data_IF_659158166713
#
_entry.id   IF_659158166713
#
_cell.length_a   1.000
_cell.length_b   1.000
_cell.length_c   1.000
_cell.angle_alpha   90.00
_cell.angle_beta   90.00
_cell.angle_gamma   90.00
#
_symmetry.space_group_name_H-M   'P 1'
#
loop_
_entity.id
_entity.type
_entity.pdbx_description
1 polymer ?
#
# COMPACT_ATOMS: atom_id res chain seq x y z
N UNK A 1 -44.74 21.21 30.86
CA UNK A 1 -43.05 21.43 30.45
C UNK A 1 -42.95 21.22 28.86
N UNK A 2 -42.85 22.58 28.06
CA UNK A 2 -42.59 22.60 27.04
C UNK A 2 -41.18 22.27 26.33
N UNK A 3 -41.27 21.15 25.97
CA UNK A 3 -39.83 20.67 25.30
C UNK A 3 -39.22 21.63 24.06
N UNK A 4 -39.02 22.20 24.00
CA UNK A 4 -38.23 23.46 23.58
C UNK A 4 -37.30 22.27 22.07
N UNK A 5 -37.93 23.01 20.84
CA UNK A 5 -37.71 21.79 19.87
C UNK A 5 -36.04 22.31 19.40
N UNK A 6 -34.97 21.56 20.05
CA UNK A 6 -33.55 21.37 19.86
C UNK A 6 -33.19 21.10 18.37
N UNK A 7 -33.34 21.75 18.15
CA UNK A 7 -33.18 21.64 16.10
C UNK A 7 -31.73 22.69 15.76
N UNK A 8 -31.22 21.46 15.11
CA UNK A 8 -30.37 22.59 14.39
C UNK A 8 -30.99 23.59 12.83
N UNK A 9 -30.11 24.63 13.10
CA UNK A 9 -29.17 25.27 13.07
C UNK A 9 -29.57 26.47 14.43
N UNK A 10 -30.74 26.61 15.50
CA UNK A 10 -31.08 26.94 16.44
C UNK A 10 -29.94 26.81 17.56
N UNK A 11 -29.80 25.59 17.86
CA UNK A 11 -29.28 24.64 18.57
C UNK A 11 -27.98 23.96 18.44
N UNK A 12 -26.85 24.51 18.46
CA UNK A 12 -25.47 23.85 18.14
C UNK A 12 -24.97 23.13 20.14
N UNK A 13 -24.76 21.58 20.07
CA UNK A 13 -23.91 21.12 20.71
C UNK A 13 -22.83 20.96 21.25
N UNK A 14 -22.36 22.40 21.11
CA UNK A 14 -20.63 23.00 21.57
C UNK A 14 -20.00 22.76 22.90
N UNK A 15 -21.24 22.38 23.86
CA UNK A 15 -20.37 22.94 25.22
C UNK A 15 -19.30 21.45 25.54
N UNK A 16 -19.07 20.61 25.06
CA UNK A 16 -18.75 19.61 25.18
C UNK A 16 -16.94 19.61 24.40
N UNK A 17 -17.28 20.21 23.72
CA UNK A 17 -15.84 20.15 22.85
C UNK A 17 -15.19 21.81 23.01
N UNK A 18 -15.46 22.50 24.15
CA UNK A 18 -15.18 23.86 24.36
C UNK A 18 -13.84 23.39 25.51
N UNK A 19 -13.70 22.29 26.30
CA UNK A 19 -12.35 22.43 27.12
C UNK A 19 -11.45 21.22 26.64
N UNK A 20 -10.84 20.87 26.70
CA UNK A 20 -10.00 20.00 26.89
C UNK A 20 -9.89 18.64 27.76
N UNK A 21 -10.41 19.22 28.86
CA UNK A 21 -11.22 17.60 29.90
C UNK A 21 -12.80 17.03 29.53
N UNK A 22 -13.27 18.12 28.75
CA UNK A 22 -14.74 17.21 28.16
C UNK A 22 -14.53 16.37 26.67
N UNK A 23 -13.59 17.13 25.84
CA UNK A 23 -13.17 16.86 24.78
C UNK A 23 -12.72 15.56 25.28
N UNK A 24 -11.93 15.05 26.10
CA UNK A 24 -11.49 13.65 26.63
C UNK A 24 -12.46 12.48 26.79
N UNK A 25 -13.15 13.40 27.63
CA UNK A 25 -14.25 12.54 28.24
C UNK A 25 -15.45 12.34 27.03
N UNK A 26 -15.01 12.51 26.00
CA UNK A 26 -16.27 12.35 24.59
C UNK A 26 -15.96 12.14 23.86
N UNK A 27 -14.22 11.16 24.09
CA UNK A 27 -13.83 10.70 22.87
C UNK A 27 -14.09 9.32 22.68
N UNK A 28 -14.60 8.79 21.34
CA UNK A 28 -15.02 7.81 21.24
C UNK A 28 -13.78 6.70 20.75
N UNK A 29 -12.83 7.75 19.99
CA UNK A 29 -11.77 6.60 19.42
C UNK A 29 -10.12 7.56 20.29
N UNK A 30 -9.49 6.52 20.48
CA UNK A 30 -7.97 6.58 20.90
C UNK A 30 -6.78 6.10 19.87
N UNK A 31 -6.29 7.09 18.95
CA UNK A 31 -4.98 6.58 17.97
C UNK A 31 -4.00 6.20 18.90
N UNK A 32 -3.73 4.77 18.28
CA UNK A 32 -2.25 4.08 19.20
C UNK A 32 -1.57 4.24 18.02
N UNK A 33 -0.40 3.13 18.23
CA UNK A 33 0.55 2.90 17.37
C UNK A 33 0.38 1.60 16.43
N UNK A 34 -1.01 0.74 16.67
CA UNK A 34 -1.60 -0.15 16.24
C UNK A 34 -2.53 -0.09 15.00
N UNK A 35 -2.73 1.45 14.85
CA UNK A 35 -3.48 1.83 13.78
C UNK A 35 -2.68 2.21 12.68
N UNK A 36 -1.33 2.09 12.75
CA UNK A 36 -0.48 3.02 11.94
C UNK A 36 0.05 1.44 10.88
N UNK A 37 0.07 2.03 9.47
CA UNK A 37 0.81 1.63 7.96
C UNK A 37 1.54 2.65 8.10
N UNK A 38 2.93 2.24 8.09
CA UNK A 38 3.70 2.76 7.32
C UNK A 38 4.53 2.66 5.92
N UNK A 39 4.11 3.63 4.90
CA UNK A 39 4.60 3.98 3.75
C UNK A 39 6.08 4.04 3.22
N UNK A 40 6.84 2.71 2.34
CA UNK A 40 7.94 2.67 2.20
C UNK A 40 8.02 2.21 0.81
N UNK A 41 9.03 3.35 0.03
CA UNK A 41 9.89 2.88 -1.72
C UNK A 41 10.75 2.38 -1.30
N UNK A 42 11.17 1.28 -1.97
CA UNK A 42 12.48 0.50 -2.16
C UNK A 42 12.54 0.85 -3.97
N UNK A 43 13.93 0.76 -4.01
CA UNK A 43 14.31 0.59 -5.20
C UNK A 43 15.73 0.05 -5.27
N UNK A 44 16.47 -0.08 -6.68
CA UNK A 44 17.72 -1.04 -7.20
C UNK A 44 18.17 0.15 -6.76
N UNK A 45 19.76 -0.75 -6.18
CA UNK A 45 21.03 0.00 -5.63
C UNK A 45 21.45 -0.96 -4.65
N UNK A 46 22.92 -0.37 -3.52
CA UNK A 46 23.49 -0.47 -2.81
C UNK A 46 23.45 0.76 -1.86
N UNK A 47 23.34 1.42 -1.04
CA UNK A 47 23.22 2.15 0.13
C UNK A 47 23.32 3.50 -0.94
N UNK A 48 21.88 3.61 -1.67
CA UNK A 48 21.14 4.84 -2.50
C UNK A 48 20.30 5.10 -1.75
N UNK A 49 20.17 6.86 -1.44
CA UNK A 49 18.80 7.46 -0.80
C UNK A 49 18.27 8.32 -1.95
N UNK A 50 17.37 8.33 -2.05
CA UNK A 50 16.74 9.62 -3.01
C UNK A 50 15.35 9.93 -2.29
N UNK A 51 15.19 11.32 -2.70
CA UNK A 51 14.43 12.30 -1.82
C UNK A 51 13.20 12.37 -2.98
N UNK A 52 12.03 11.99 -2.39
CA UNK A 52 10.65 12.48 -3.38
C UNK A 52 10.08 13.95 -3.43
N UNK A 53 10.46 14.79 -4.16
CA UNK A 53 10.01 16.43 -3.98
C UNK A 53 8.40 16.78 -3.94
N UNK A 54 7.65 15.48 -4.38
CA UNK A 54 6.33 15.84 -4.18
C UNK A 54 5.83 15.45 -2.37
N UNK A 55 6.98 15.02 -1.43
CA UNK A 55 6.33 14.02 -0.43
C UNK A 55 7.93 14.48 0.08
N UNK A 56 7.73 15.44 1.17
CA UNK A 56 8.82 15.89 1.78
C UNK A 56 8.96 15.03 3.42
N UNK A 57 10.59 14.57 3.35
CA UNK A 57 10.69 13.62 4.20
C UNK A 57 10.27 11.96 4.28
N UNK A 58 9.95 12.11 2.79
CA UNK A 58 9.65 10.86 2.82
C UNK A 58 11.00 10.06 1.34
N UNK A 59 11.78 9.17 1.10
CA UNK A 59 12.81 8.89 0.39
C UNK A 59 12.59 7.44 -0.47
N UNK A 60 12.82 7.40 -1.40
CA UNK A 60 13.23 5.87 -2.11
C UNK A 60 14.10 5.55 -1.63
N UNK A 61 14.73 4.11 -1.06
CA UNK A 61 15.52 3.56 -0.56
C UNK A 61 16.07 2.02 -1.29
N UNK A 62 17.32 2.03 -1.21
CA UNK A 62 17.70 0.73 -1.74
C UNK A 62 17.78 0.02 -0.55
N UNK A 63 17.45 -1.48 -1.56
CA UNK A 63 17.27 -2.64 -0.30
C UNK A 63 18.13 -2.57 1.01
N UNK A 64 19.03 -2.39 1.04
CA UNK A 64 20.04 -2.40 2.56
C UNK A 64 19.42 -1.40 3.51
N UNK A 65 19.15 -0.21 2.50
CA UNK A 65 18.79 1.02 3.70
C UNK A 65 16.88 0.59 4.13
N UNK A 66 16.53 0.24 3.19
CA UNK A 66 15.04 -0.04 3.14
C UNK A 66 14.66 -1.17 4.33
N UNK A 67 15.70 -2.40 4.55
CA UNK A 67 15.59 -2.89 5.85
C UNK A 67 15.98 -2.35 7.30
N UNK A 68 16.99 -1.68 6.91
CA UNK A 68 17.57 -0.54 8.06
C UNK A 68 16.36 0.56 8.50
N UNK A 69 15.66 1.25 7.47
CA UNK A 69 14.36 1.69 8.11
C UNK A 69 13.34 1.13 8.60
N UNK A 70 13.00 -0.36 7.91
CA UNK A 70 12.30 -0.73 8.81
C UNK A 70 12.41 -1.56 10.22
N UNK A 71 13.58 -1.55 10.31
CA UNK A 71 14.04 -2.02 11.85
C UNK A 71 13.60 -1.00 12.75
N UNK A 72 14.03 0.51 12.17
CA UNK A 72 13.35 2.03 12.87
C UNK A 72 12.11 1.37 13.16
N UNK A 73 11.09 1.48 11.90
CA UNK A 73 9.85 1.18 12.07
C UNK A 73 8.84 0.18 13.03
N UNK A 74 9.98 -1.08 13.13
CA UNK A 74 9.27 -2.65 14.04
C UNK A 74 9.99 -1.97 15.10
N UNK A 75 10.97 -0.95 15.74
CA UNK A 75 10.99 -1.00 17.60
C UNK A 75 10.53 -0.17 17.62
N UNK A 76 9.97 0.98 16.72
CA UNK A 76 8.29 1.79 17.11
C UNK A 76 6.97 1.18 17.47
N UNK A 77 6.86 -0.30 16.99
CA UNK A 77 6.24 -0.76 17.37
C UNK A 77 4.63 -0.99 16.22
N UNK A 78 5.14 -0.09 15.37
CA UNK A 78 4.49 0.01 14.22
C UNK A 78 3.97 -1.16 12.99
N UNK A 79 2.78 -1.96 13.47
CA UNK A 79 2.57 -2.85 13.36
C UNK A 79 2.80 -4.09 11.58
N UNK A 80 2.76 -2.94 10.92
CA UNK A 80 3.11 -3.31 9.61
C UNK A 80 3.33 -1.88 8.52
N UNK A 81 3.87 -2.46 7.81
CA UNK A 81 4.46 -1.39 6.11
C UNK A 81 3.56 -2.13 5.03
N UNK A 82 3.66 -0.84 4.84
CA UNK A 82 3.04 -0.64 2.86
C UNK A 82 4.21 -0.63 1.72
N UNK A 83 4.23 -1.55 1.16
CA UNK A 83 5.85 -1.52 0.23
C UNK A 83 5.25 -1.29 -1.34
N UNK A 84 6.30 -0.22 -1.64
CA UNK A 84 5.93 0.37 -3.13
C UNK A 84 7.30 0.29 -3.75
N UNK A 85 7.14 -0.53 -4.50
CA UNK A 85 8.89 -1.12 -5.66
C UNK A 85 8.79 0.09 -6.43
N UNK A 86 9.86 0.97 -6.60
CA UNK A 86 10.67 1.59 -7.59
C UNK A 86 10.88 0.98 -8.99
N UNK A 87 10.30 0.48 -10.11
CA UNK A 87 10.76 -0.12 -11.11
C UNK A 87 11.26 0.88 -12.25
N UNK A 88 12.84 0.19 -12.40
CA UNK A 88 13.64 1.32 -13.81
C UNK A 88 13.43 0.80 -14.75
N UNK A 89 13.23 2.33 -15.10
CA UNK A 89 12.84 1.92 -16.92
C UNK A 89 13.14 1.23 -18.01
N UNK A 90 14.48 0.76 -17.56
CA UNK A 90 14.73 -0.49 -18.60
C UNK A 90 13.74 -1.64 -17.96
N UNK A 91 13.31 -1.84 -16.89
CA UNK A 91 11.90 -3.36 -16.75
C UNK A 91 10.99 -3.13 -16.87
N UNK A 92 10.28 -1.96 -17.11
CA UNK A 92 9.23 -1.61 -17.34
C UNK A 92 8.70 -1.89 -19.23
N UNK A 93 7.61 -2.50 -19.03
CA UNK A 93 7.05 -3.23 -20.87
C UNK A 93 5.88 -3.14 -20.41
N UNK A 94 4.87 -3.06 -22.16
CA UNK A 94 3.66 -3.34 -22.41
C UNK A 94 2.75 -4.44 -21.79
N UNK A 95 3.05 -5.48 -21.32
CA UNK A 95 2.60 -6.43 -20.59
C UNK A 95 3.07 -6.00 -18.81
N UNK A 96 3.61 -5.54 -18.93
CA UNK A 96 4.02 -5.29 -17.14
C UNK A 96 4.69 -6.62 -16.73
N UNK A 97 5.69 -7.42 -17.40
CA UNK A 97 6.14 -8.97 -16.90
C UNK A 97 6.71 -8.77 -15.52
N UNK A 98 7.24 -7.67 -15.20
CA UNK A 98 8.55 -7.25 -14.23
C UNK A 98 6.93 -7.23 -12.98
N UNK A 99 5.96 -7.18 -12.73
CA UNK A 99 4.90 -7.20 -11.83
C UNK A 99 5.07 -8.27 -11.31
N UNK A 100 5.21 -9.91 -11.75
CA UNK A 100 4.87 -11.08 -11.68
C UNK A 100 5.96 -11.58 -11.46
N UNK A 101 7.35 -11.25 -11.65
CA UNK A 101 8.87 -11.42 -11.47
C UNK A 101 8.87 -12.07 -10.46
N UNK A 102 9.38 -13.37 -10.06
CA UNK A 102 9.53 -13.82 -9.03
C UNK A 102 10.70 -13.28 -8.32
N UNK A 103 12.16 -13.09 -9.03
CA UNK A 103 12.71 -12.19 -8.72
C UNK A 103 12.83 -10.66 -8.61
N UNK A 104 11.83 -10.53 -8.62
CA UNK A 104 11.38 -8.58 -9.31
C UNK A 104 12.23 -8.28 -7.46
N UNK A 105 12.06 -6.48 -7.71
CA UNK A 105 12.12 -5.79 -6.54
C UNK A 105 11.33 -5.95 -5.38
N UNK A 106 10.03 -5.83 -5.84
CA UNK A 106 9.07 -6.03 -4.92
C UNK A 106 9.32 -7.52 -4.20
N UNK A 107 9.11 -8.68 -4.52
CA UNK A 107 9.06 -10.04 -4.20
C UNK A 107 10.41 -10.34 -3.40
N UNK A 108 11.84 -9.76 -3.97
CA UNK A 108 12.92 -10.00 -2.87
C UNK A 108 12.82 -9.20 -1.62
N UNK A 109 12.13 -7.64 -1.58
CA UNK A 109 12.11 -7.26 -0.74
C UNK A 109 10.98 -7.63 0.38
N UNK A 110 10.05 -8.72 -0.35
CA UNK A 110 8.85 -8.97 0.81
C UNK A 110 10.01 -10.39 1.26
N UNK A 111 10.71 -11.15 0.65
CA UNK A 111 11.16 -12.23 1.04
C UNK A 111 12.61 -11.71 2.12
N UNK A 112 12.96 -10.61 2.28
CA UNK A 112 13.91 -10.10 2.75
C UNK A 112 14.09 -9.66 4.10
N UNK A 113 12.44 -8.61 3.82
CA UNK A 113 11.81 -8.01 5.22
C UNK A 113 11.05 -9.78 6.13
N UNK A 114 10.49 -10.09 5.36
CA UNK A 114 9.83 -11.76 6.21
C UNK A 114 11.19 -12.33 6.99
N UNK A 115 12.02 -12.48 6.38
CA UNK A 115 13.55 -12.68 7.18
C UNK A 115 13.79 -12.05 8.13
N UNK A 116 13.93 -11.26 7.58
CA UNK A 116 14.65 -10.06 9.13
C UNK A 116 13.66 -9.87 10.11
N UNK A 117 12.01 -9.49 10.18
CA UNK A 117 11.53 -9.10 10.87
C UNK A 117 10.24 -10.34 10.47
N UNK A 118 10.17 -11.54 10.62
CA UNK A 118 8.74 -12.63 10.85
C UNK A 118 7.57 -11.64 11.61
N UNK A 119 7.70 -11.11 12.22
CA UNK A 119 6.43 -10.31 13.16
C UNK A 119 5.68 -9.32 12.59
N UNK A 120 6.38 -8.88 11.42
CA UNK A 120 6.35 -7.36 10.91
C UNK A 120 5.40 -7.56 9.84
N UNK A 121 3.87 -6.88 9.99
CA UNK A 121 2.83 -7.11 8.43
C UNK A 121 3.48 -6.74 7.11
N UNK A 122 3.00 -7.21 6.34
CA UNK A 122 3.88 -6.72 4.85
C UNK A 122 2.78 -6.90 4.35
N UNK A 123 2.50 -5.34 3.73
CA UNK A 123 1.36 -5.58 2.54
C UNK A 123 1.85 -4.86 1.37
N UNK A 124 1.66 -5.57 0.60
CA UNK A 124 2.19 -4.79 -0.92
C UNK A 124 0.82 -4.11 -1.74
N UNK A 125 1.24 -3.30 -2.78
CA UNK A 125 0.56 -2.47 -3.64
C UNK A 125 1.03 -3.67 -5.06
N UNK A 126 -0.76 -4.26 -5.45
CA UNK A 126 -0.98 -4.98 -6.82
C UNK A 126 -1.28 -3.53 -7.49
N UNK A 127 -0.75 -3.10 -8.48
CA UNK A 127 -0.69 -2.29 -9.75
C UNK A 127 -0.23 -2.41 -10.46
N UNK A 128 -0.21 -1.97 -11.72
CA UNK A 128 0.35 -2.28 -12.83
C UNK A 128 1.39 -1.06 -13.59
N UNK A 129 0.72 0.42 -13.35
CA UNK A 129 1.70 1.47 -13.40
C UNK A 129 2.74 1.58 -13.09
N UNK A 130 3.44 1.24 -12.37
CA UNK A 130 4.64 1.22 -11.61
C UNK A 130 5.90 -0.10 -12.97
N UNK A 131 5.07 -0.61 -13.05
CA UNK A 131 5.99 -1.84 -14.27
C UNK A 131 5.35 -1.77 -15.68
N UNK A 132 4.24 -1.06 -16.04
CA UNK A 132 3.97 -0.52 -17.90
C UNK A 132 4.74 0.40 -18.11
N UNK A 133 5.29 0.61 -19.34
CA UNK A 133 5.77 1.23 -20.15
C UNK A 133 5.16 2.66 -20.73
N UNK A 134 4.54 2.76 -20.66
CA UNK A 134 2.95 3.20 -21.14
C UNK A 134 2.58 4.51 -19.79
N UNK A 135 2.68 3.65 -18.51
CA UNK A 135 2.72 4.49 -17.02
C UNK A 135 1.22 4.41 -17.00
N UNK A 136 -0.11 3.50 -17.74
CA UNK A 136 -1.36 3.37 -17.44
C UNK A 136 -1.22 1.91 -16.16
N UNK A 137 -2.63 2.50 -15.57
CA UNK A 137 -3.25 1.33 -14.19
C UNK A 137 -3.17 -0.49 -15.03
N UNK A 138 -2.89 -0.29 -16.10
CA UNK A 138 -3.33 -1.66 -17.13
C UNK A 138 -2.62 -1.94 -18.18
N UNK A 139 -3.11 -3.13 -18.86
CA UNK A 139 -2.76 -3.32 -19.95
C UNK A 139 -3.70 -2.44 -20.93
N UNK A 140 -3.14 -1.80 -22.31
CA UNK A 140 -3.94 -1.23 -23.35
C UNK A 140 -3.77 -1.67 -24.40
N UNK A 141 -4.79 -1.21 -25.32
CA UNK A 141 -4.82 -1.71 -26.75
C UNK A 141 -4.21 -0.30 -27.69
N UNK A 142 -4.37 -0.89 -28.98
CA UNK A 142 -3.78 0.11 -30.01
C UNK A 142 -4.63 1.34 -29.99
N UNK A 143 -5.00 1.71 -29.59
CA UNK A 143 -5.97 2.75 -29.12
C UNK A 143 -5.39 3.42 -28.12
N UNK A 144 -4.75 2.77 -26.83
CA UNK A 144 -4.67 3.21 -25.67
C UNK A 144 -5.86 3.31 -24.28
N UNK A 145 -6.62 2.41 -25.17
CA UNK A 145 -7.49 2.01 -23.93
C UNK A 145 -7.31 0.60 -23.70
N UNK A 146 -7.46 0.83 -21.98
CA UNK A 146 -6.92 -0.23 -20.64
C UNK A 146 -7.82 -1.52 -20.90
N UNK A 147 -7.79 -2.86 -21.39
CA UNK A 147 -8.28 -3.84 -21.50
C UNK A 147 -8.84 -4.36 -19.99
N UNK A 148 -9.72 -4.84 -19.48
CA UNK A 148 -9.86 -4.46 -18.36
C UNK A 148 -9.97 -6.29 -18.48
N UNK A 149 -10.51 -7.16 -18.76
CA UNK A 149 -10.18 -8.64 -18.73
C UNK A 149 -8.56 -9.34 -18.63
N UNK A 150 -7.59 -9.00 -19.80
CA UNK A 150 -6.38 -8.80 -19.80
C UNK A 150 -5.69 -8.17 -18.80
N UNK A 151 -6.20 -6.92 -18.21
CA UNK A 151 -4.99 -6.25 -17.12
C UNK A 151 -5.24 -7.43 -15.67
N UNK A 152 -6.58 -7.79 -15.76
CA UNK A 152 -6.92 -8.70 -14.21
C UNK A 152 -6.48 -9.87 -14.04
N UNK A 153 -5.90 -10.66 -14.95
CA UNK A 153 -4.89 -11.62 -15.45
C UNK A 153 -3.70 -11.22 -15.10
N UNK A 154 -3.37 -10.26 -15.50
CA UNK A 154 -1.85 -10.18 -14.85
C UNK A 154 -2.00 -9.27 -13.32
N UNK A 155 -2.71 -8.95 -12.61
CA UNK A 155 -3.18 -8.30 -11.37
C UNK A 155 -2.77 -9.88 -10.70
N UNK A 156 -4.10 -10.44 -10.69
CA UNK A 156 -3.79 -11.92 -10.36
C UNK A 156 -2.59 -12.72 -10.07
N UNK A 157 -2.24 -12.57 -11.41
CA UNK A 157 -0.45 -13.39 -10.93
C UNK A 157 0.30 -12.45 -10.33
N UNK A 158 0.64 -10.97 -10.45
CA UNK A 158 1.08 -10.08 -9.41
C UNK A 158 0.77 -10.22 -7.84
N UNK A 159 -0.19 -10.48 -7.53
CA UNK A 159 -0.87 -10.87 -6.11
C UNK A 159 -0.31 -11.99 -5.97
N UNK A 160 -0.14 -13.19 -6.66
CA UNK A 160 0.31 -14.80 -6.19
C UNK A 160 1.52 -14.99 -5.73
N UNK A 161 2.38 -14.02 -7.00
CA UNK A 161 3.58 -14.03 -6.48
C UNK A 161 4.14 -12.59 -5.78
N UNK A 162 3.62 -12.16 -5.01
CA UNK A 162 3.77 -11.34 -3.33
C UNK A 162 2.90 -12.34 -2.51
N UNK A 163 2.21 -12.95 -2.86
CA UNK A 163 2.08 -13.79 -1.21
C UNK A 163 2.88 -15.21 -1.48
N UNK A 164 3.57 -15.81 -2.89
CA UNK A 164 4.36 -16.64 -2.82
C UNK A 164 5.57 -16.11 -2.48
N UNK A 165 5.70 -14.86 -2.44
CA UNK A 165 7.15 -14.14 -1.99
C UNK A 165 7.40 -13.73 0.05
N UNK A 166 5.77 -13.85 0.64
CA UNK A 166 5.32 -14.03 1.79
C UNK A 166 4.66 -12.38 2.52
N UNK A 167 4.23 -11.82 1.26
CA UNK A 167 3.52 -11.09 1.59
C UNK A 167 2.12 -11.22 2.67
N UNK A 168 1.39 -10.61 3.68
CA UNK A 168 0.40 -10.99 4.82
C UNK A 168 -1.12 -10.02 4.33
N UNK A 169 -0.42 -9.37 3.08
CA UNK A 169 -1.62 -8.86 2.72
C UNK A 169 -1.53 -8.10 1.30
N UNK A 170 -2.35 -8.57 0.39
CA UNK A 170 -2.05 -7.87 -1.34
C UNK A 170 -3.40 -6.64 -0.81
N UNK A 171 -2.80 -5.92 -1.61
CA UNK A 171 -3.46 -4.48 -1.95
C UNK A 171 -3.83 -4.07 -3.21
N UNK A 172 -5.03 -4.17 -3.59
CA UNK A 172 -5.14 -3.81 -4.92
C UNK A 172 -5.83 -2.38 -5.02
N UNK A 173 -5.26 -1.31 -5.78
CA UNK A 173 -5.16 0.03 -6.03
C UNK A 173 -5.63 0.16 -7.33
N UNK A 174 -5.15 -0.45 -8.59
CA UNK A 174 -6.13 -0.32 -9.67
C UNK A 174 -7.60 -0.58 -9.89
N UNK A 175 -8.23 0.41 -10.46
CA UNK A 175 -9.42 0.44 -11.09
C UNK A 175 -10.28 -0.55 -11.84
N UNK A 176 -9.99 -1.41 -11.89
CA UNK A 176 -10.66 -2.79 -12.96
C UNK A 176 -11.37 -3.60 -12.18
N UNK A 177 -12.53 -3.76 -12.74
CA UNK A 177 -13.99 -4.21 -12.53
C UNK A 177 -13.53 -5.95 -12.17
N UNK A 178 -14.36 -6.46 -11.32
CA UNK A 178 -13.67 -8.04 -10.47
C UNK A 178 -12.59 -8.15 -10.42
N UNK A 179 -11.69 -7.24 -10.29
CA UNK A 179 -10.16 -7.76 -9.28
C UNK A 179 -10.19 -8.33 -8.15
N UNK A 180 -10.86 -8.02 -7.39
CA UNK A 180 -10.94 -8.56 -5.66
C UNK A 180 -11.53 -10.09 -6.14
N UNK A 181 -12.45 -10.34 -6.54
CA UNK A 181 -13.22 -11.31 -6.90
C UNK A 181 -12.70 -12.81 -7.61
N UNK A 182 -11.57 -12.57 -8.74
CA UNK A 182 -10.59 -13.37 -9.64
C UNK A 182 -9.96 -13.55 -8.49
N UNK A 183 -8.99 -12.63 -7.47
CA UNK A 183 -7.92 -12.76 -6.73
C UNK A 183 -7.79 -13.61 -5.53
N UNK A 184 -9.04 -13.34 -4.96
CA UNK A 184 -9.24 -14.77 -3.96
C UNK A 184 -10.11 -15.83 -4.64
N UNK A 185 -10.56 -16.09 -5.79
CA UNK A 185 -10.84 -17.62 -6.51
C UNK A 185 -9.91 -18.24 -6.52
N UNK A 186 -8.49 -17.54 -6.97
CA UNK A 186 -7.43 -18.30 -7.51
C UNK A 186 -6.38 -18.32 -6.36
N UNK A 187 -6.66 -17.33 -5.34
CA UNK A 187 -5.65 -17.71 -3.91
C UNK A 187 -6.04 -18.81 -3.14
N UNK A 188 -7.21 -18.87 -3.26
CA UNK A 188 -8.15 -20.20 -2.51
C UNK A 188 -8.12 -21.57 -3.04
N UNK A 189 -7.47 -21.54 -4.45
CA UNK A 189 -6.82 -23.08 -5.03
C UNK A 189 -5.76 -23.50 -5.07
N UNK A 190 -4.81 -22.43 -4.17
CA UNK A 190 -3.65 -22.82 -3.97
C UNK A 190 -3.25 -23.39 -2.35
#
# INVERSE_FOLDING_TARGET
MTYNNINFPHTRMRRMRYNDFSRRLMRENCLSVDDLIYPMFVMEGNNVRESISSMPGVERLSLDLFLAEAETIHNLGIPAIALFPVTHANKKSEDAAEAYNPDGLAQRSVRALKKAFPKLGIITDVALDPFTSHGQDGLINQDGYVINDKTIAVLVKQALSHAEAGADIVAPSDMMVFTLPNMAMTMNQE
#
